data_IF_119947750106
#
_entry.id   IF_119947750106
#
_cell.length_a   1.000
_cell.length_b   1.000
_cell.length_c   1.000
_cell.angle_alpha   90.00
_cell.angle_beta   90.00
_cell.angle_gamma   90.00
#
_symmetry.space_group_name_H-M   'P 1'
#
loop_
_entity.id
_entity.type
_entity.pdbx_description
1 polymer ?
#
# COMPACT_ATOMS: atom_id res chain seq x y z
N UNK A 1 7.65 -24.45 -20.62
CA UNK A 1 7.12 -24.17 -19.82
C UNK A 1 7.17 -25.02 -18.70
N UNK A 2 7.34 -25.09 -17.33
CA UNK A 2 7.29 -26.10 -16.20
C UNK A 2 6.45 -25.13 -15.08
N UNK A 3 5.69 -26.00 -15.11
CA UNK A 3 4.80 -25.36 -13.82
C UNK A 3 4.72 -26.49 -12.22
N UNK A 4 4.97 -25.65 -11.34
CA UNK A 4 5.05 -27.07 -10.32
C UNK A 4 6.34 -27.92 -10.35
N UNK A 5 7.73 -27.53 -10.73
CA UNK A 5 8.55 -28.24 -11.06
C UNK A 5 8.76 -29.53 -9.88
N UNK A 6 8.57 -30.60 -10.45
CA UNK A 6 8.62 -32.10 -9.33
C UNK A 6 9.30 -32.72 -9.57
N UNK A 7 9.92 -33.92 -9.48
CA UNK A 7 11.17 -34.95 -9.57
C UNK A 7 11.17 -34.97 -11.03
N UNK A 8 10.28 -35.20 -12.02
CA UNK A 8 10.34 -35.74 -12.79
C UNK A 8 10.76 -33.93 -13.87
N UNK A 9 10.31 -33.17 -13.60
CA UNK A 9 10.49 -31.27 -14.48
C UNK A 9 12.31 -31.41 -13.70
N UNK A 10 12.74 -31.56 -12.87
CA UNK A 10 14.17 -31.51 -12.07
C UNK A 10 14.94 -32.05 -13.09
N UNK A 11 14.52 -33.36 -13.21
CA UNK A 11 15.40 -34.57 -13.79
C UNK A 11 15.06 -34.32 -15.54
N UNK A 12 14.17 -33.45 -15.77
CA UNK A 12 14.30 -33.21 -17.54
C UNK A 12 15.25 -32.09 -17.25
N UNK A 13 15.22 -30.95 -16.50
CA UNK A 13 15.80 -29.96 -16.64
C UNK A 13 17.22 -30.40 -16.68
N UNK A 14 17.58 -31.24 -15.49
CA UNK A 14 19.15 -31.65 -15.58
C UNK A 14 19.52 -32.80 -16.49
N UNK A 15 19.10 -33.73 -17.16
CA UNK A 15 19.27 -34.51 -17.82
C UNK A 15 19.05 -34.21 -19.46
N UNK A 16 18.30 -34.14 -19.88
CA UNK A 16 17.82 -33.15 -21.51
C UNK A 16 19.02 -31.73 -21.84
N UNK A 17 18.20 -30.60 -20.70
CA UNK A 17 19.18 -29.62 -20.92
C UNK A 17 20.58 -29.51 -20.46
N UNK A 18 21.16 -30.43 -19.55
CA UNK A 18 21.99 -30.02 -19.02
C UNK A 18 22.66 -29.01 -18.04
N UNK A 19 21.53 -28.79 -17.23
CA UNK A 19 21.57 -26.93 -16.52
C UNK A 19 22.41 -27.62 -15.62
N UNK A 20 23.09 -26.07 -14.89
CA UNK A 20 23.80 -26.34 -13.90
C UNK A 20 23.14 -26.89 -12.68
N UNK A 21 23.92 -27.41 -11.61
CA UNK A 21 23.42 -28.09 -10.17
C UNK A 21 23.02 -26.96 -9.87
N UNK A 22 23.78 -25.75 -9.81
CA UNK A 22 23.24 -24.53 -8.49
C UNK A 22 22.24 -23.88 -9.51
N UNK A 23 21.64 -23.82 -10.60
CA UNK A 23 20.69 -23.43 -11.12
C UNK A 23 19.42 -24.49 -10.97
N UNK A 24 19.50 -25.53 -10.52
CA UNK A 24 18.93 -26.61 -10.65
C UNK A 24 17.90 -26.87 -8.98
N UNK A 25 19.01 -26.10 -8.05
CA UNK A 25 18.81 -25.93 -6.79
C UNK A 25 18.13 -24.87 -6.42
N UNK A 26 18.56 -22.99 -7.33
CA UNK A 26 17.25 -22.03 -7.15
C UNK A 26 16.38 -22.65 -7.82
N UNK A 27 16.02 -23.44 -8.82
CA UNK A 27 14.33 -23.40 -9.50
C UNK A 27 13.76 -24.74 -8.55
N UNK A 28 14.06 -25.06 -7.21
CA UNK A 28 14.09 -26.48 -6.44
C UNK A 28 13.13 -25.41 -5.41
N UNK A 29 14.03 -24.43 -4.89
CA UNK A 29 13.95 -23.35 -4.25
C UNK A 29 13.35 -22.25 -3.97
N UNK A 30 12.54 -21.80 -4.66
CA UNK A 30 11.93 -20.35 -5.02
C UNK A 30 12.59 -19.60 -3.95
N UNK A 31 12.35 -18.23 -4.11
CA UNK A 31 12.07 -16.96 -3.32
C UNK A 31 13.74 -16.19 -3.43
N UNK A 32 13.76 -16.45 -4.70
CA UNK A 32 15.54 -15.88 -5.21
C UNK A 32 15.36 -14.20 -5.01
N UNK A 33 16.18 -13.53 -5.38
CA UNK A 33 16.22 -12.40 -5.99
C UNK A 33 16.36 -12.32 -7.40
N UNK A 34 15.69 -11.45 -8.16
CA UNK A 34 15.88 -11.27 -9.65
C UNK A 34 17.36 -10.71 -9.59
N UNK A 35 17.74 -11.87 -10.57
CA UNK A 35 19.10 -11.64 -11.28
C UNK A 35 19.10 -12.27 -12.61
N UNK A 36 20.15 -12.15 -13.23
CA UNK A 36 20.87 -12.94 -14.06
C UNK A 36 21.87 -13.24 -13.86
N UNK A 37 22.39 -15.12 -14.13
CA UNK A 37 23.50 -15.77 -14.05
C UNK A 37 23.67 -16.19 -15.12
N UNK A 38 25.20 -16.20 -16.07
CA UNK A 38 25.50 -16.65 -17.08
C UNK A 38 26.21 -18.13 -17.21
N UNK A 39 26.26 -19.00 -17.57
CA UNK A 39 26.37 -20.10 -17.83
C UNK A 39 27.07 -20.25 -19.17
N UNK A 40 28.01 -21.42 -19.53
CA UNK A 40 28.85 -21.97 -21.24
C UNK A 40 27.69 -21.81 -22.22
N UNK A 41 26.33 -22.20 -21.88
CA UNK A 41 25.65 -22.49 -23.12
C UNK A 41 24.37 -21.67 -23.05
N UNK A 42 24.09 -20.69 -21.99
CA UNK A 42 22.95 -20.31 -21.58
C UNK A 42 22.67 -19.37 -20.53
N UNK A 43 22.01 -18.53 -20.18
CA UNK A 43 21.61 -17.29 -19.15
C UNK A 43 20.48 -18.07 -18.31
N UNK A 44 20.56 -17.65 -17.03
CA UNK A 44 19.64 -18.22 -16.24
C UNK A 44 18.93 -16.59 -15.72
N UNK A 45 17.82 -16.46 -15.80
CA UNK A 45 17.27 -14.50 -15.35
C UNK A 45 15.91 -15.77 -14.36
N UNK A 46 15.81 -14.58 -13.49
CA UNK A 46 15.04 -15.09 -12.33
C UNK A 46 14.02 -13.52 -11.97
N UNK A 47 12.92 -13.16 -12.85
CA UNK A 47 12.26 -12.65 -12.82
C UNK A 47 10.37 -12.45 -12.43
N UNK A 48 9.77 -11.52 -11.74
CA UNK A 48 8.92 -11.97 -11.17
C UNK A 48 7.61 -10.99 -11.92
N UNK A 49 6.60 -11.46 -11.43
CA UNK A 49 5.45 -10.85 -11.89
C UNK A 49 4.51 -10.96 -11.03
N UNK A 50 3.12 -10.06 -11.42
CA UNK A 50 1.70 -10.03 -10.37
C UNK A 50 0.95 -10.94 -10.46
N UNK A 51 0.56 -12.11 -9.42
CA UNK A 51 -0.68 -12.52 -9.50
C UNK A 51 -1.97 -11.90 -8.92
N UNK A 52 -2.79 -12.02 -9.25
CA UNK A 52 -4.08 -11.85 -9.19
C UNK A 52 -4.38 -11.21 -7.80
N UNK A 53 -3.89 -12.02 -6.74
CA UNK A 53 -3.84 -11.73 -4.72
C UNK A 53 -3.01 -10.69 -4.99
N UNK A 54 -2.82 -9.55 -4.00
CA UNK A 54 -2.10 -8.40 -3.78
C UNK A 54 -0.77 -9.06 -3.05
N UNK A 55 -0.52 -10.10 -2.51
CA UNK A 55 0.29 -10.33 -1.87
C UNK A 55 0.81 -12.02 -2.37
N UNK A 56 0.25 -12.37 -3.51
CA UNK A 56 1.21 -13.59 -4.56
C UNK A 56 1.95 -12.82 -5.62
N UNK A 57 3.03 -12.64 -4.99
CA UNK A 57 4.07 -12.28 -6.96
C UNK A 57 4.49 -14.02 -7.63
N UNK A 58 4.19 -14.40 -8.43
CA UNK A 58 4.85 -15.14 -9.08
C UNK A 58 6.27 -15.15 -9.34
N UNK A 59 7.50 -16.10 -8.89
CA UNK A 59 8.80 -16.08 -9.13
C UNK A 59 8.91 -17.12 -10.44
N UNK A 60 9.79 -16.56 -11.90
CA UNK A 60 9.57 -17.39 -13.17
C UNK A 60 11.19 -16.98 -13.25
N UNK A 61 11.42 -18.60 -13.29
CA UNK A 61 12.65 -18.60 -13.91
C UNK A 61 13.21 -18.93 -15.05
N UNK A 62 13.85 -18.32 -16.06
CA UNK A 62 13.89 -18.24 -17.74
C UNK A 62 15.28 -18.96 -17.86
N UNK A 63 15.62 -20.10 -18.72
CA UNK A 63 16.84 -20.61 -18.97
C UNK A 63 16.75 -20.54 -20.32
N UNK A 64 17.32 -19.35 -20.96
CA UNK A 64 17.67 -19.11 -22.49
C UNK A 64 18.67 -19.37 -22.75
N UNK A 65 18.84 -19.90 -23.87
CA UNK A 65 19.63 -20.29 -24.86
C UNK A 65 19.62 -19.61 -26.39
N UNK A 66 20.41 -19.64 -27.12
CA UNK A 66 20.49 -19.11 -28.99
C UNK A 66 18.88 -19.93 -29.30
N UNK A 67 18.83 -21.03 -29.16
CA UNK A 67 17.60 -21.90 -29.64
C UNK A 67 16.90 -22.29 -28.60
N UNK A 68 16.78 -22.47 -27.32
CA UNK A 68 14.94 -22.80 -27.11
C UNK A 68 15.27 -21.49 -25.81
N UNK A 69 14.02 -21.30 -25.03
CA UNK A 69 13.63 -20.66 -24.14
C UNK A 69 12.66 -21.50 -22.71
N UNK A 70 13.11 -22.00 -21.51
CA UNK A 70 12.82 -22.82 -21.28
C UNK A 70 12.13 -21.71 -19.46
N UNK A 71 10.93 -21.71 -19.47
CA UNK A 71 10.66 -21.14 -18.03
C UNK A 71 9.61 -22.30 -16.82
N UNK A 72 10.29 -21.62 -15.87
CA UNK A 72 10.15 -23.05 -14.29
C UNK A 72 9.48 -21.83 -13.59
N UNK A 73 8.36 -21.95 -13.02
CA UNK A 73 7.31 -21.70 -12.18
C UNK A 73 6.47 -22.44 -11.11
N UNK A 74 6.49 -21.89 -9.66
CA UNK A 74 5.67 -22.75 -8.84
C UNK A 74 4.28 -22.64 -9.15
N UNK A 75 3.88 -21.32 -9.24
CA UNK A 75 2.50 -20.77 -8.73
C UNK A 75 1.78 -20.67 -9.97
N UNK A 76 0.32 -20.41 -10.08
CA UNK A 76 -0.09 -20.04 -11.60
C UNK A 76 0.04 -18.40 -12.16
N UNK A 77 0.29 -18.62 -12.81
CA UNK A 77 1.12 -17.07 -14.03
C UNK A 77 -0.24 -16.65 -14.45
N UNK A 78 -1.01 -15.98 -14.58
CA UNK A 78 -2.07 -15.37 -15.42
C UNK A 78 -1.30 -15.25 -16.59
N UNK A 79 -0.40 -13.79 -16.61
CA UNK A 79 0.02 -13.48 -17.31
C UNK A 79 0.45 -14.34 -18.93
N UNK A 80 0.82 -15.84 -17.85
CA UNK A 80 1.30 -16.77 -19.42
C UNK A 80 0.31 -17.34 -20.17
N UNK A 81 -1.53 -17.20 -19.56
CA UNK A 81 -2.52 -17.73 -20.71
C UNK A 81 -2.28 -16.96 -21.60
N UNK A 82 -2.31 -15.18 -21.72
CA UNK A 82 -2.45 -14.18 -22.67
C UNK A 82 -1.30 -14.41 -23.79
N UNK A 83 0.29 -14.98 -23.07
CA UNK A 83 1.05 -15.04 -23.86
C UNK A 83 1.13 -16.09 -24.53
N UNK A 84 0.41 -17.18 -24.00
CA UNK A 84 0.05 -18.57 -25.05
C UNK A 84 -1.01 -18.44 -26.25
N UNK A 85 -1.99 -17.82 -26.03
CA UNK A 85 -2.86 -17.20 -26.94
C UNK A 85 -1.98 -16.36 -27.79
N UNK A 86 -1.13 -15.40 -27.26
CA UNK A 86 -0.69 -14.17 -28.80
C UNK A 86 0.34 -15.26 -29.32
N UNK A 87 1.20 -16.38 -28.92
CA UNK A 87 2.51 -17.11 -29.41
C UNK A 87 0.80 -18.49 -30.09
N UNK A 88 0.17 -19.18 -29.84
CA UNK A 88 -0.67 -19.95 -30.85
C UNK A 88 -1.18 -19.15 -31.79
N UNK A 89 -1.93 -17.84 -31.98
CA UNK A 89 -2.25 -16.93 -32.59
C UNK A 89 -1.07 -16.29 -33.55
N UNK A 90 -0.27 -16.90 -33.66
CA UNK A 90 0.68 -16.11 -34.90
C UNK A 90 0.99 -14.86 -34.17
N UNK A 91 0.65 -13.82 -33.17
CA UNK A 91 0.78 -12.83 -33.59
C UNK A 91 2.48 -12.16 -32.78
N UNK A 92 3.52 -13.47 -32.62
CA UNK A 92 4.80 -13.01 -31.38
C UNK A 92 5.42 -13.33 -32.73
N UNK A 93 6.71 -12.78 -33.59
CA UNK A 93 7.68 -13.44 -33.75
C UNK A 93 8.58 -14.38 -33.22
N UNK A 94 8.51 -16.01 -33.23
CA UNK A 94 9.10 -16.65 -32.44
C UNK A 94 10.65 -17.70 -32.70
N UNK A 95 10.66 -16.09 -34.06
CA UNK A 95 11.93 -16.66 -34.71
C UNK A 95 13.43 -16.42 -33.80
N UNK A 96 13.11 -15.99 -32.96
CA UNK A 96 14.42 -15.27 -31.81
C UNK A 96 14.07 -15.85 -30.52
N UNK A 97 14.65 -16.20 -29.86
CA UNK A 97 14.93 -16.70 -28.46
C UNK A 97 15.05 -15.91 -27.26
N UNK A 98 15.62 -15.01 -27.86
CA UNK A 98 15.71 -13.59 -26.97
C UNK A 98 14.52 -12.73 -26.92
N UNK A 99 13.75 -12.77 -28.14
CA UNK A 99 12.46 -11.92 -28.40
C UNK A 99 11.17 -12.45 -27.66
N UNK A 100 11.50 -13.91 -27.10
CA UNK A 100 10.07 -15.13 -26.73
C UNK A 100 11.03 -14.78 -25.67
N UNK A 101 11.79 -14.53 -24.95
CA UNK A 101 12.17 -14.11 -22.89
C UNK A 101 11.74 -12.89 -23.25
N UNK A 102 11.75 -11.63 -23.98
CA UNK A 102 11.18 -10.39 -23.94
C UNK A 102 9.66 -10.07 -23.77
N UNK A 103 8.79 -11.32 -24.66
CA UNK A 103 7.74 -11.21 -24.62
C UNK A 103 7.27 -11.92 -23.09
N UNK A 104 8.04 -12.73 -22.71
CA UNK A 104 7.63 -13.45 -21.31
C UNK A 104 8.13 -12.29 -20.30
N UNK A 105 8.81 -11.48 -20.23
CA UNK A 105 9.27 -10.55 -19.62
C UNK A 105 7.96 -9.35 -18.98
N UNK A 106 7.95 -8.95 -20.77
CA UNK A 106 7.41 -7.32 -20.81
C UNK A 106 5.93 -8.03 -19.95
N UNK A 107 5.24 -9.51 -20.36
CA UNK A 107 3.79 -9.67 -20.01
C UNK A 107 3.96 -9.80 -18.55
N UNK A 108 5.21 -10.32 -17.36
CA UNK A 108 5.31 -10.35 -16.44
C UNK A 108 5.19 -8.86 -15.93
N UNK A 109 6.06 -8.06 -16.06
CA UNK A 109 6.35 -6.89 -16.00
C UNK A 109 4.73 -5.65 -16.01
N UNK A 110 3.84 -6.66 -17.08
CA UNK A 110 2.71 -5.56 -17.09
C UNK A 110 1.56 -6.18 -16.13
N UNK A 111 2.05 -7.04 -15.83
CA UNK A 111 0.78 -7.63 -14.63
C UNK A 111 1.40 -6.71 -13.39
N UNK A 112 1.95 -6.19 -13.24
CA UNK A 112 1.95 -5.03 -11.88
C UNK A 112 1.22 -3.88 -12.08
N UNK A 113 0.75 -3.13 -13.71
CA UNK A 113 -0.23 -2.53 -13.58
C UNK A 113 -1.40 -2.65 -13.06
N UNK A 114 -2.24 -3.32 -13.14
CA UNK A 114 -3.45 -3.88 -12.46
C UNK A 114 -3.10 -3.92 -11.33
N UNK A 115 -2.28 -4.45 -10.67
CA UNK A 115 -2.78 -4.31 -9.01
C UNK A 115 -2.23 -3.07 -8.53
N UNK A 116 -1.42 -2.08 -9.48
CA UNK A 116 -0.94 -0.88 -8.86
C UNK A 116 -2.35 -0.25 -9.00
N UNK A 117 -3.09 -0.40 -10.72
CA UNK A 117 -4.36 0.35 -10.16
C UNK A 117 -5.54 0.29 -9.26
N UNK A 118 -5.89 -1.20 -8.62
CA UNK A 118 -6.09 -1.62 -7.58
C UNK A 118 -5.94 -0.70 -6.35
N UNK A 119 -4.43 -0.43 -5.70
CA UNK A 119 -3.76 0.32 -4.42
C UNK A 119 -4.18 1.70 -4.83
N UNK A 120 -4.34 1.98 -6.31
CA UNK A 120 -5.02 4.08 -6.39
C UNK A 120 -6.63 3.91 -6.21
N UNK A 121 -7.03 3.39 -6.35
CA UNK A 121 -8.20 3.10 -6.01
C UNK A 121 -8.73 3.43 -4.34
N UNK A 122 -8.05 1.76 -3.95
CA UNK A 122 -8.44 2.00 -2.64
C UNK A 122 -7.42 2.82 -1.84
N UNK A 123 -6.21 3.02 -2.14
CA UNK A 123 -6.02 4.90 -1.63
C UNK A 123 -7.10 6.10 -1.09
N UNK A 124 -7.36 6.08 -2.58
CA UNK A 124 -8.68 7.47 -3.01
C UNK A 124 -9.71 7.08 -1.69
N UNK A 125 -10.56 5.54 -2.12
CA UNK A 125 -11.55 5.20 -0.96
C UNK A 125 -10.94 5.37 0.43
N UNK A 126 -10.15 5.53 0.84
CA UNK A 126 -9.42 5.33 2.37
C UNK A 126 -9.10 7.01 2.39
N UNK A 127 -8.64 8.02 1.76
CA UNK A 127 -8.46 9.26 1.82
C UNK A 127 -10.19 9.96 1.63
N UNK A 128 -11.18 9.50 0.75
CA UNK A 128 -12.28 10.15 1.05
C UNK A 128 -12.95 10.09 2.39
N UNK A 129 -13.12 8.70 2.87
CA UNK A 129 -13.44 8.31 4.13
C UNK A 129 -13.16 8.51 5.20
N UNK A 130 -11.63 8.72 5.39
CA UNK A 130 -10.96 9.33 6.53
C UNK A 130 -11.08 10.68 6.84
N UNK A 131 -11.65 11.54 6.31
CA UNK A 131 -12.45 13.00 6.48
C UNK A 131 -13.88 13.07 6.99
N UNK A 132 -14.59 12.09 6.77
CA UNK A 132 -16.07 11.90 6.50
C UNK A 132 -16.26 11.20 8.28
N UNK A 133 -15.40 10.05 7.95
CA UNK A 133 -15.24 9.61 9.59
C UNK A 133 -14.44 8.55 9.72
N UNK A 134 -13.23 8.72 10.80
CA UNK A 134 -12.00 8.17 11.01
C UNK A 134 -12.74 6.80 11.67
N UNK A 135 -11.99 5.43 11.26
CA UNK A 135 -12.33 4.30 11.60
C UNK A 135 -10.74 3.43 11.99
N UNK A 136 -10.96 2.37 12.76
CA UNK A 136 -9.95 1.70 13.15
C UNK A 136 -9.25 0.99 11.66
N UNK A 137 -10.63 0.30 11.18
CA UNK A 137 -10.58 -0.44 10.32
C UNK A 137 -10.02 -0.01 8.98
N UNK A 138 -10.04 1.78 8.66
CA UNK A 138 -9.00 2.27 7.47
C UNK A 138 -7.89 2.35 7.98
N UNK A 139 -7.40 2.59 9.07
CA UNK A 139 -6.61 2.30 9.71
C UNK A 139 -5.24 0.88 9.60
N UNK A 140 -5.74 0.25 9.47
CA UNK A 140 -5.64 -1.30 9.08
C UNK A 140 -5.51 -1.30 8.15
N UNK A 141 -6.56 -0.97 6.66
CA UNK A 141 -6.31 -0.96 5.59
C UNK A 141 -4.76 -0.30 4.56
N UNK A 142 -4.69 0.94 5.51
CA UNK A 142 -3.88 1.99 5.22
C UNK A 142 -2.11 0.51 5.69
N UNK A 143 -2.37 0.42 6.26
CA UNK A 143 -1.22 -0.42 7.03
C UNK A 143 -1.06 -2.18 5.83
N UNK A 144 -1.75 -2.55 5.46
CA UNK A 144 -1.77 -3.66 4.46
C UNK A 144 -0.95 -2.89 3.14
N UNK A 145 -2.08 -1.68 2.66
CA UNK A 145 -1.36 -1.41 1.38
C UNK A 145 0.14 -1.16 1.30
N UNK A 146 0.45 -0.64 2.67
CA UNK A 146 1.98 -0.14 2.93
C UNK A 146 2.74 -1.20 2.90
N UNK A 147 2.82 -2.44 3.79
CA UNK A 147 3.20 -3.51 3.84
C UNK A 147 2.91 -4.22 2.12
N UNK A 148 2.26 -4.17 1.04
CA UNK A 148 2.22 -4.94 0.42
C UNK A 148 3.39 -3.89 -0.92
N UNK A 149 3.23 -2.85 -0.61
CA UNK A 149 3.88 -1.64 -1.42
C UNK A 149 5.10 -1.90 -0.92
N UNK A 150 5.63 -1.90 -0.28
CA UNK A 150 7.32 -2.28 0.56
C UNK A 150 7.30 -4.01 -0.20
N UNK A 151 6.34 -4.89 -0.02
CA UNK A 151 6.59 -6.30 -0.65
C UNK A 151 7.48 -6.40 -1.93
N UNK A 152 6.13 -5.01 -3.07
CA UNK A 152 6.77 -4.83 -4.46
C UNK A 152 7.90 -4.38 -4.84
N UNK A 153 8.26 -3.34 -3.60
CA UNK A 153 9.42 -2.27 -3.78
C UNK A 153 10.77 -3.58 -3.51
N UNK A 154 10.67 -4.58 -3.29
CA UNK A 154 11.80 -5.40 -2.47
C UNK A 154 11.53 -6.13 -3.92
N UNK A 155 10.99 -6.57 -4.90
CA UNK A 155 11.30 -7.27 -6.16
C UNK A 155 11.60 -6.12 -6.93
N UNK A 156 10.59 -5.12 -7.42
CA UNK A 156 10.64 -4.68 -8.86
C UNK A 156 12.33 -3.37 -8.84
N UNK A 157 12.81 -3.25 -7.35
CA UNK A 157 14.02 -2.69 -7.02
C UNK A 157 15.32 -3.81 -7.69
N UNK A 158 15.58 -4.41 -7.78
CA UNK A 158 16.02 -5.62 -8.37
C UNK A 158 15.99 -5.61 -9.60
N UNK A 159 14.80 -5.79 -9.70
CA UNK A 159 14.59 -6.37 -11.55
C UNK A 159 14.93 -5.16 -12.09
N UNK A 160 13.91 -3.99 -12.06
CA UNK A 160 14.77 -2.76 -12.45
C UNK A 160 16.07 -2.72 -12.89
N UNK A 161 16.95 -2.76 -11.30
CA UNK A 161 18.41 -2.87 -11.60
C UNK A 161 19.15 -3.25 -12.35
N UNK A 162 18.55 -4.85 -12.62
CA UNK A 162 19.18 -5.98 -13.81
C UNK A 162 18.46 -5.22 -15.09
N UNK A 163 17.04 -5.22 -15.04
CA UNK A 163 17.14 -4.62 -16.74
C UNK A 163 17.68 -3.06 -17.06
N UNK A 164 17.99 -2.59 -15.94
CA UNK A 164 19.40 -1.64 -16.49
C UNK A 164 20.42 -1.98 -17.29
N UNK A 165 21.20 -2.92 -16.55
CA UNK A 165 22.27 -3.57 -16.92
C UNK A 165 21.95 -4.50 -18.35
N UNK A 166 21.12 -5.07 -18.51
CA UNK A 166 20.79 -5.43 -20.13
C UNK A 166 20.43 -4.97 -20.94
N UNK A 167 19.99 -3.14 -20.57
CA UNK A 167 19.49 -2.17 -21.21
C UNK A 167 20.79 -1.13 -22.02
N UNK A 168 21.94 -1.26 -21.02
CA UNK A 168 22.87 -0.90 -20.94
C UNK A 168 24.54 -1.59 -21.53
N UNK A 169 23.94 -3.07 -22.05
CA UNK A 169 24.70 -3.81 -22.76
C UNK A 169 25.78 -4.31 -21.74
N UNK A 170 25.19 -4.05 -20.28
CA UNK A 170 26.29 -4.77 -19.64
C UNK A 170 25.99 -6.41 -19.75
N UNK A 171 25.35 -7.30 -19.65
CA UNK A 171 24.93 -8.16 -19.48
C UNK A 171 24.42 -8.53 -21.05
N UNK A 172 24.89 -9.61 -21.49
CA UNK A 172 25.08 -10.09 -23.08
C UNK A 172 23.98 -11.71 -22.84
N UNK A 173 22.55 -11.31 -23.62
CA UNK A 173 21.55 -12.31 -23.36
C UNK A 173 21.85 -13.12 -24.97
N UNK A 174 21.60 -14.33 -24.91
CA UNK A 174 22.13 -14.90 -25.86
C UNK A 174 20.74 -15.21 -27.11
N UNK A 175 21.19 -14.83 -28.65
CA UNK A 175 20.64 -14.12 -29.48
C UNK A 175 19.98 -12.62 -29.09
N UNK A 176 20.92 -11.72 -29.00
CA UNK A 176 20.52 -10.34 -28.72
C UNK A 176 20.53 -9.40 -29.67
N UNK A 177 19.98 -9.18 -30.31
CA UNK A 177 20.21 -8.18 -31.84
C UNK A 177 19.97 -7.25 -31.11
N UNK A 178 20.03 -5.60 -32.05
CA UNK A 178 19.80 -4.28 -32.14
C UNK A 178 18.66 -4.23 -31.36
N UNK A 179 17.65 -4.38 -32.45
CA UNK A 179 16.41 -4.77 -32.30
C UNK A 179 15.47 -4.90 -31.22
N UNK A 180 16.48 -6.38 -30.52
CA UNK A 180 15.57 -6.91 -29.70
C UNK A 180 16.32 -6.36 -28.19
N UNK A 181 17.26 -5.27 -27.96
CA UNK A 181 18.08 -4.57 -27.40
C UNK A 181 17.15 -3.31 -26.98
N UNK A 182 16.35 -3.06 -28.10
CA UNK A 182 15.16 -1.60 -27.94
C UNK A 182 14.07 -2.15 -26.85
N UNK A 183 13.83 -3.46 -27.14
CA UNK A 183 12.29 -3.95 -26.71
C UNK A 183 12.88 -4.21 -25.10
N UNK A 184 14.43 -4.78 -24.61
CA UNK A 184 14.82 -4.77 -23.20
C UNK A 184 14.70 -3.62 -22.65
N UNK A 185 15.07 -2.25 -23.04
CA UNK A 185 14.61 -0.74 -22.77
C UNK A 185 13.15 -0.59 -22.88
N UNK A 186 12.10 -0.57 -23.30
CA UNK A 186 10.86 -0.72 -22.96
C UNK A 186 10.22 -1.42 -21.87
N UNK A 187 10.82 -2.60 -21.38
CA UNK A 187 10.65 -3.07 -20.05
C UNK A 187 11.46 -2.63 -19.35
N UNK A 188 12.78 -1.73 -19.10
CA UNK A 188 13.44 -1.25 -18.11
C UNK A 188 12.71 0.41 -18.20
N UNK A 189 12.14 1.02 -18.99
CA UNK A 189 11.15 2.21 -18.59
C UNK A 189 9.64 1.42 -18.01
N UNK A 190 9.20 0.60 -18.11
CA UNK A 190 7.85 0.22 -17.52
C UNK A 190 8.40 -0.15 -16.20
N UNK A 191 9.52 -0.80 -15.57
CA UNK A 191 9.83 -0.87 -14.23
C UNK A 191 10.08 0.40 -13.97
N UNK A 192 10.95 1.37 -14.45
CA UNK A 192 10.79 2.87 -13.82
C UNK A 192 9.42 3.20 -13.34
N UNK A 193 8.78 3.14 -14.27
CA UNK A 193 7.36 3.64 -13.87
C UNK A 193 6.71 2.99 -13.16
N UNK A 194 6.73 1.70 -12.64
CA UNK A 194 6.30 0.91 -11.70
C UNK A 194 6.75 1.53 -10.57
N UNK A 195 8.30 1.43 -10.28
CA UNK A 195 8.81 1.80 -9.25
C UNK A 195 8.69 3.48 -8.62
N UNK A 196 7.95 4.15 -10.03
CA UNK A 196 8.02 5.37 -9.55
C UNK A 196 6.16 5.47 -8.74
N UNK A 197 5.63 4.33 -9.18
CA UNK A 197 3.98 4.57 -8.62
C UNK A 197 4.33 4.06 -7.68
N UNK A 198 4.60 2.79 -6.96
CA UNK A 198 4.82 2.37 -5.76
C UNK A 198 5.46 3.59 -4.95
N UNK A 199 6.36 4.16 -5.39
CA UNK A 199 7.25 5.16 -4.73
C UNK A 199 6.14 6.96 -4.12
N UNK A 200 5.32 7.04 -5.00
CA UNK A 200 4.04 7.73 -5.05
C UNK A 200 2.76 7.15 -4.23
N UNK A 201 2.59 6.17 -4.36
CA UNK A 201 1.69 5.47 -3.64
C UNK A 201 1.70 5.47 -1.90
N UNK A 202 3.36 5.25 -1.78
CA UNK A 202 4.02 5.02 -0.12
C UNK A 202 3.78 6.15 0.44
N UNK A 203 4.34 7.45 -0.36
CA UNK A 203 3.86 8.85 -0.19
C UNK A 203 2.09 8.99 0.42
N UNK A 204 1.21 8.59 -0.37
CA UNK A 204 0.09 8.60 -0.18
C UNK A 204 -0.29 8.48 0.47
N UNK A 205 -0.08 7.08 1.15
CA UNK A 205 -0.61 6.12 2.00
C UNK A 205 -0.04 6.90 3.36
N UNK A 206 1.04 7.49 3.43
CA UNK A 206 1.32 8.42 4.44
C UNK A 206 0.86 9.44 4.99
N UNK A 207 0.66 9.97 3.59
CA UNK A 207 -0.28 11.54 3.77
C UNK A 207 -1.93 11.09 4.32
N UNK A 208 -2.37 9.93 4.14
CA UNK A 208 -3.77 9.73 4.62
C UNK A 208 -4.10 9.38 6.12
N UNK A 209 -2.17 8.74 6.37
CA UNK A 209 -2.43 8.48 7.62
C UNK A 209 -2.05 9.72 8.36
N UNK A 210 -1.54 10.51 7.86
CA UNK A 210 -1.23 12.05 8.64
C UNK A 210 -2.78 12.55 8.89
N UNK A 211 -3.13 12.53 7.81
CA UNK A 211 -4.92 13.12 7.70
C UNK A 211 -5.74 12.54 9.34
N UNK A 212 -5.36 11.06 9.00
CA UNK A 212 -6.26 9.98 9.96
C UNK A 212 -5.76 10.82 11.56
N UNK A 213 -4.95 11.01 12.25
CA UNK A 213 -4.51 11.34 12.95
C UNK A 213 -4.82 12.82 13.15
N UNK A 214 -4.66 13.59 12.34
CA UNK A 214 -4.89 14.96 12.49
C UNK A 214 -6.89 15.35 12.46
N UNK A 215 -7.54 14.09 12.15
CA UNK A 215 -8.90 13.79 12.16
C UNK A 215 -9.62 13.65 13.49
N UNK A 216 -8.50 12.44 14.03
CA UNK A 216 -9.07 12.09 15.62
C UNK A 216 -8.62 13.24 16.24
N UNK A 217 -7.63 13.63 15.79
CA UNK A 217 -7.17 14.44 16.99
C UNK A 217 -8.30 16.08 17.32
N UNK A 218 -8.51 16.40 16.14
CA UNK A 218 -9.42 17.08 15.99
C UNK A 218 -10.60 16.70 16.43
N UNK A 219 -11.51 15.77 16.70
CA UNK A 219 -12.16 15.38 17.22
C UNK A 219 -12.36 14.96 18.77
N UNK A 220 -11.04 14.70 19.02
CA UNK A 220 -10.95 14.40 20.30
C UNK A 220 -11.44 15.71 21.15
N UNK A 221 -10.52 16.97 20.30
CA UNK A 221 -10.35 18.52 21.16
C UNK A 221 -12.20 19.37 20.74
N UNK A 222 -12.55 18.57 19.83
CA UNK A 222 -14.38 18.88 19.96
C UNK A 222 -15.12 18.41 20.81
N UNK A 223 -14.53 17.23 21.17
CA UNK A 223 -15.28 16.08 22.16
C UNK A 223 -14.93 17.12 23.54
N UNK A 224 -13.58 17.64 23.90
CA UNK A 224 -13.19 18.08 25.50
C UNK A 224 -13.95 19.79 25.16
N UNK A 225 -13.86 20.02 24.16
CA UNK A 225 -14.69 21.71 24.06
C UNK A 225 -16.25 21.71 24.44
N UNK A 226 -16.88 20.09 24.27
CA UNK A 226 -17.99 20.11 24.74
C UNK A 226 -18.31 19.73 26.02
N UNK A 227 -17.46 19.22 26.86
CA UNK A 227 -17.59 18.67 28.25
C UNK A 227 -16.82 19.65 28.74
N UNK A 228 -15.90 20.93 28.10
CA UNK A 228 -15.32 21.78 29.03
C UNK A 228 -16.55 22.79 29.24
N UNK A 229 -17.09 22.63 28.10
CA UNK A 229 -18.76 24.34 28.14
C UNK A 229 -19.71 23.96 29.20
N UNK A 230 -19.92 21.81 29.31
CA UNK A 230 -21.06 21.62 30.31
C UNK A 230 -20.27 21.94 31.44
N UNK A 231 -18.99 21.63 31.67
CA UNK A 231 -18.39 21.85 33.11
C UNK A 231 -18.33 23.16 33.85
N UNK A 232 -18.00 23.79 33.03
CA UNK A 232 -17.78 25.03 32.76
C UNK A 232 -19.08 25.99 33.15
N UNK A 233 -20.02 25.51 32.56
CA UNK A 233 -21.90 26.13 32.75
C UNK A 233 -21.64 25.46 34.75
N UNK A 234 -22.09 24.16 34.81
CA UNK A 234 -22.60 23.22 35.70
C UNK A 234 -21.71 23.54 37.40
N UNK A 235 -20.33 23.98 37.26
CA UNK A 235 -19.64 24.34 38.51
C UNK A 235 -20.15 25.42 39.15
N UNK A 236 -20.21 26.68 38.60
CA UNK A 236 -21.17 28.26 39.03
C UNK A 236 -22.14 27.92 39.61
N UNK A 237 -22.95 26.88 38.77
CA UNK A 237 -24.12 27.11 38.96
C UNK A 237 -24.39 26.31 40.73
N UNK A 238 -23.78 25.15 40.80
CA UNK A 238 -23.76 24.08 42.15
C UNK A 238 -23.72 24.68 42.35
N UNK A 239 -22.20 25.58 42.71
CA UNK A 239 -21.95 26.50 43.79
C UNK A 239 -22.57 27.57 44.35
N UNK A 240 -23.48 28.03 42.95
CA UNK A 240 -23.89 29.09 43.58
C UNK A 240 -25.73 27.99 44.78
N UNK A 241 -26.26 27.25 44.33
CA UNK A 241 -26.85 26.19 44.63
C UNK A 241 -26.71 25.93 46.07
N UNK A 242 -25.23 25.36 46.05
CA UNK A 242 -24.31 24.87 47.22
C UNK A 242 -24.39 25.94 48.03
N UNK A 243 -23.93 26.99 47.96
CA UNK A 243 -23.76 28.41 49.14
C UNK A 243 -25.19 28.66 49.78
N UNK A 244 -26.26 29.09 48.38
CA UNK A 244 -27.56 29.34 49.66
C UNK A 244 -28.50 28.55 49.92
N UNK A 245 -27.67 27.14 49.51
CA UNK A 245 -28.49 25.57 50.64
C UNK A 245 -28.09 25.51 51.83
N UNK A 246 -26.98 26.34 52.04
CA UNK A 246 -26.26 26.32 53.46
C UNK A 246 -27.09 27.12 54.47
N UNK A 247 -27.83 25.91 55.45
CA UNK A 247 -28.85 26.06 57.20
C UNK A 247 -27.99 27.35 57.83
N UNK A 248 -27.10 28.35 57.03
CA UNK A 248 -26.51 28.76 58.45
C UNK A 248 -26.98 30.20 58.83
N UNK A 249 -27.54 30.32 60.11
CA UNK A 249 -28.29 30.73 60.76
C UNK A 249 -28.57 32.02 60.47
N UNK A 250 -27.23 33.14 60.36
CA UNK A 250 -27.93 34.07 59.91
C UNK A 250 -28.14 34.53 58.77
N UNK A 251 -27.64 33.87 57.54
CA UNK A 251 -27.91 33.62 56.08
C UNK A 251 -29.98 33.36 55.91
N UNK A 252 -30.47 32.17 56.97
CA UNK A 252 -31.58 32.01 57.16
C UNK A 252 -32.18 33.36 57.80
N UNK A 253 -32.32 34.24 58.04
CA UNK A 253 -32.87 35.16 59.09
C UNK A 253 -32.26 36.75 58.36
N UNK A 254 -31.62 36.76 57.66
CA UNK A 254 -31.08 38.41 56.70
C UNK A 254 -31.72 37.84 55.11
N UNK A 255 -31.67 36.94 54.83
CA UNK A 255 -31.60 36.10 53.03
C UNK A 255 -33.13 35.72 53.21
N UNK A 256 -34.10 35.70 53.49
CA UNK A 256 -35.47 35.15 53.33
C UNK A 256 -36.55 35.90 52.45
N UNK A 257 -37.34 34.86 52.01
CA UNK A 257 -38.65 35.39 51.24
C UNK A 257 -38.29 35.34 49.66
N UNK A 258 -39.61 35.48 48.65
CA UNK A 258 -39.45 35.11 47.98
C UNK A 258 -38.93 35.96 47.01
N UNK A 259 -38.33 37.51 46.92
CA UNK A 259 -37.16 38.79 46.74
C UNK A 259 -36.17 38.18 46.76
N UNK A 260 -35.63 37.39 47.41
CA UNK A 260 -34.35 36.93 48.35
C UNK A 260 -34.26 35.87 46.86
N UNK A 261 -34.58 35.18 47.18
CA UNK A 261 -34.88 33.70 46.47
C UNK A 261 -34.57 33.96 44.64
N UNK A 262 -35.49 35.25 44.12
CA UNK A 262 -35.43 35.57 43.07
C UNK A 262 -34.15 36.22 42.60
N UNK A 263 -33.77 37.00 43.05
CA UNK A 263 -32.64 37.83 43.09
C UNK A 263 -31.28 37.04 43.14
N UNK A 264 -31.14 35.99 43.99
CA UNK A 264 -29.76 35.46 44.78
C UNK A 264 -29.71 34.05 43.83
N UNK A 265 -30.84 33.59 44.04
CA UNK A 265 -31.24 31.90 43.35
C UNK A 265 -30.93 32.25 41.93
N UNK A 266 -32.51 32.55 41.29
CA UNK A 266 -32.62 32.33 39.98
C UNK A 266 -31.82 33.42 39.12
N UNK A 267 -31.68 34.81 39.82
CA UNK A 267 -31.22 35.77 38.69
C UNK A 267 -29.64 35.55 38.83
N UNK A 268 -29.07 35.15 39.85
CA UNK A 268 -28.15 35.04 40.06
C UNK A 268 -26.78 33.80 39.62
N UNK A 269 -27.97 32.87 39.15
CA UNK A 269 -28.02 31.68 38.25
C UNK A 269 -28.05 32.17 36.38
N UNK A 270 -28.74 32.45 36.22
CA UNK A 270 -29.12 33.52 35.04
C UNK A 270 -28.09 34.40 34.73
N UNK A 271 -27.83 35.28 35.65
CA UNK A 271 -26.55 35.99 35.27
C UNK A 271 -25.15 35.30 34.39
N UNK A 272 -24.74 33.93 35.80
CA UNK A 272 -23.44 33.31 35.31
C UNK A 272 -24.08 32.53 34.10
N UNK A 273 -25.12 31.79 33.92
CA UNK A 273 -25.03 31.07 32.55
C UNK A 273 -25.35 31.98 31.24
N UNK A 274 -25.49 33.47 31.73
CA UNK A 274 -25.61 34.59 30.32
C UNK A 274 -23.83 34.72 30.18
N UNK A 275 -23.23 35.56 30.90
CA UNK A 275 -22.01 35.64 30.81
C UNK A 275 -20.87 34.59 30.54
N UNK A 276 -21.20 33.34 30.68
CA UNK A 276 -20.36 32.15 30.02
C UNK A 276 -20.93 32.04 28.71
N UNK A 277 -22.04 32.15 27.94
CA UNK A 277 -21.99 32.04 26.76
C UNK A 277 -21.59 33.22 26.18
N UNK A 278 -21.68 34.50 26.64
CA UNK A 278 -21.01 35.43 25.61
C UNK A 278 -19.93 34.90 25.93
N UNK A 279 -18.89 34.38 27.07
CA UNK A 279 -18.05 34.54 26.65
C UNK A 279 -17.17 33.45 25.46
N UNK A 280 -18.22 32.17 25.90
CA UNK A 280 -17.67 30.67 24.97
C UNK A 280 -18.14 31.88 23.62
N UNK A 281 -19.15 32.41 23.51
CA UNK A 281 -19.57 33.15 22.21
C UNK A 281 -18.33 33.78 21.21
N UNK A 282 -17.32 34.83 22.34
CA UNK A 282 -16.64 35.51 21.71
C UNK A 282 -15.19 34.63 21.59
N UNK A 283 -15.46 33.48 22.40
CA UNK A 283 -14.28 32.86 21.90
C UNK A 283 -14.32 31.56 20.57
N UNK A 284 -15.48 31.76 20.56
CA UNK A 284 -15.28 30.82 18.76
C UNK A 284 -15.97 29.36 19.35
N UNK A 285 -16.55 29.29 20.63
CA UNK A 285 -16.77 28.29 21.54
C UNK A 285 -18.17 27.21 20.55
N UNK A 286 -19.19 28.44 20.74
CA UNK A 286 -20.18 28.58 20.31
C UNK A 286 -20.56 29.48 19.38
#
# INVERSE_FOLDING_TARGET
DIHGPDATGLALLRDVFGFHPIALEDSEHFGQRSKLDTYDDYVMLVVYGANRDEDDLVEVHCFLSEHYLVTVHHDDCPAFSDLRTRITSHHLHTDNAAFVLYAVVDALVDSFFPLLSEFDDRIDTIEDRVFQTPDDAQLQEVFAIKRALVGLRKVITPERDLFARVASGVFTIPGMTPDAERYFRDVYDHLIRISDLIDSYRDLTTGAMDVYLSTVSNRLNDVMKRLTIVATIFMPLTWITGFFGMNFGWMVLNISGWPAFLAFGLGGQALAVIVMLVSFRKQGWI
#
